data_IF_066526270050
#
_entry.id   IF_066526270050
#
_cell.length_a   1.000
_cell.length_b   1.000
_cell.length_c   1.000
_cell.angle_alpha   90.00
_cell.angle_beta   90.00
_cell.angle_gamma   90.00
#
_symmetry.space_group_name_H-M   'P 1'
#
loop_
_entity.id
_entity.type
_entity.pdbx_description
1 polymer ?
#
# COMPACT_ATOMS: atom_id res chain seq x y z
N UNK A 1 3.46 -11.75 14.95
CA UNK A 1 4.28 -11.06 15.22
C UNK A 1 4.11 -9.50 14.49
N UNK A 2 4.16 -8.70 15.41
CA UNK A 2 3.46 -7.26 14.44
C UNK A 2 5.19 -6.19 14.69
N UNK A 3 5.10 -4.91 14.07
CA UNK A 3 5.52 -3.76 14.32
C UNK A 3 5.28 -3.31 15.75
N UNK A 4 6.37 -2.62 16.07
CA UNK A 4 6.19 -1.87 17.24
C UNK A 4 5.52 -0.64 17.00
N UNK A 5 5.94 -0.10 16.09
CA UNK A 5 4.82 1.12 15.91
C UNK A 5 4.59 1.20 14.49
N UNK A 6 3.30 1.26 14.23
CA UNK A 6 2.72 0.54 12.77
C UNK A 6 1.76 2.35 12.45
N UNK A 7 1.99 2.70 11.19
CA UNK A 7 0.88 3.99 10.87
C UNK A 7 0.51 3.75 9.18
N UNK A 8 -0.18 3.26 9.34
CA UNK A 8 -1.00 2.80 7.53
C UNK A 8 -2.05 4.05 7.42
N UNK A 9 -2.22 4.24 6.47
CA UNK A 9 -3.44 5.18 5.49
C UNK A 9 -3.54 6.32 5.67
N UNK A 10 -2.71 7.20 6.52
CA UNK A 10 -2.57 8.46 6.67
C UNK A 10 -2.53 9.31 6.03
N UNK A 11 -3.05 10.83 6.07
CA UNK A 11 -2.44 11.63 4.91
C UNK A 11 -1.27 12.55 5.74
N UNK A 12 -1.10 12.82 6.44
CA UNK A 12 -0.20 13.37 7.28
C UNK A 12 0.76 12.81 8.65
N UNK A 13 2.13 11.90 7.63
CA UNK A 13 2.64 11.29 8.83
C UNK A 13 3.11 11.58 10.11
N UNK A 14 3.50 11.08 10.84
CA UNK A 14 3.77 11.18 12.01
C UNK A 14 5.51 11.89 12.58
N UNK A 15 5.18 12.38 13.71
CA UNK A 15 6.59 12.64 14.11
C UNK A 15 7.13 11.93 15.47
N UNK A 16 7.66 10.97 15.20
CA UNK A 16 8.76 10.21 15.67
C UNK A 16 9.91 10.98 16.43
N UNK A 17 10.13 11.41 17.66
CA UNK A 17 10.80 12.17 17.85
C UNK A 17 11.94 11.34 19.83
N UNK A 18 12.77 11.77 19.87
CA UNK A 18 13.19 11.34 21.33
C UNK A 18 13.00 10.05 21.65
N UNK A 19 12.53 8.94 21.03
CA UNK A 19 11.99 7.66 21.45
C UNK A 19 13.17 6.49 21.02
N UNK A 20 13.04 5.30 21.65
CA UNK A 20 13.73 4.52 21.78
C UNK A 20 13.08 3.31 21.32
N UNK A 21 13.74 2.16 20.46
CA UNK A 21 13.13 1.02 19.86
C UNK A 21 13.69 -0.12 19.85
N UNK A 22 13.72 -1.10 20.46
CA UNK A 22 13.87 -2.65 20.68
C UNK A 22 12.94 -3.86 20.62
N UNK A 23 13.93 -4.70 20.51
CA UNK A 23 13.22 -6.17 20.48
C UNK A 23 12.19 -6.27 19.94
N UNK A 24 11.71 -5.98 18.81
CA UNK A 24 10.76 -6.04 17.58
C UNK A 24 11.17 -7.20 16.78
N UNK A 25 10.14 -7.89 16.60
CA UNK A 25 9.98 -9.04 16.29
C UNK A 25 9.74 -9.22 14.47
N UNK A 26 8.91 -7.74 14.46
CA UNK A 26 9.07 -7.34 12.79
C UNK A 26 9.28 -5.81 12.68
N UNK A 27 9.33 -5.27 11.60
CA UNK A 27 9.86 -3.57 11.39
C UNK A 27 9.69 -3.06 13.31
N UNK A 28 10.77 -2.15 13.23
CA UNK A 28 10.71 -1.42 14.83
C UNK A 28 9.64 -0.22 14.33
N UNK A 29 9.81 0.50 13.15
CA UNK A 29 8.77 1.24 12.66
C UNK A 29 8.43 0.84 11.31
N UNK A 30 7.07 0.97 10.97
CA UNK A 30 6.64 0.82 9.24
C UNK A 30 5.68 1.93 9.04
N UNK A 31 5.62 2.69 8.40
CA UNK A 31 4.83 3.70 8.00
C UNK A 31 4.61 3.47 6.26
N UNK A 32 3.24 3.36 5.96
CA UNK A 32 2.89 2.91 4.90
C UNK A 32 1.42 3.32 4.30
N UNK A 33 1.31 3.58 2.98
CA UNK A 33 -0.29 3.26 2.25
C UNK A 33 -0.31 1.97 2.02
N UNK A 34 -1.14 1.73 1.35
CA UNK A 34 -1.87 0.50 1.23
C UNK A 34 -2.28 0.67 -0.42
N UNK A 35 -1.56 -0.83 -0.74
CA UNK A 35 -2.25 -1.29 -2.47
C UNK A 35 -3.50 -1.75 -2.40
N UNK A 36 -4.41 -1.83 -3.84
CA UNK A 36 -5.27 -2.25 -4.44
C UNK A 36 -4.67 -2.75 -5.97
N UNK A 37 -5.51 -3.72 -6.12
CA UNK A 37 -4.98 -5.00 -7.09
C UNK A 37 -6.11 -4.60 -8.09
N UNK A 38 -5.48 -4.07 -9.12
CA UNK A 38 -6.14 -4.27 -10.84
C UNK A 38 -7.03 -5.70 -10.94
N UNK A 39 -7.93 -6.25 -11.30
CA UNK A 39 -8.57 -7.45 -11.97
C UNK A 39 -8.37 -7.43 -12.95
N UNK A 40 -9.03 -6.01 -13.72
CA UNK A 40 -9.38 -5.79 -14.93
C UNK A 40 -9.62 -4.35 -15.44
N UNK A 41 -9.49 -3.83 -16.91
CA UNK A 41 -9.32 -2.49 -17.07
C UNK A 41 -11.11 -3.05 -17.40
N UNK A 42 -11.90 -2.06 -17.74
CA UNK A 42 -13.09 -2.15 -18.17
C UNK A 42 -14.06 -1.21 -19.04
N UNK A 43 -12.59 -0.21 -19.04
CA UNK A 43 -13.00 0.85 -20.23
C UNK A 43 -11.91 1.44 -20.38
N UNK A 44 -11.92 2.74 -21.24
CA UNK A 44 -10.23 3.35 -21.17
C UNK A 44 -10.09 4.14 -19.56
N UNK A 45 -11.04 4.46 -19.31
CA UNK A 45 -10.96 5.53 -18.05
C UNK A 45 -11.47 4.99 -16.92
N UNK A 46 -11.56 2.94 -16.29
CA UNK A 46 -12.60 2.81 -15.84
C UNK A 46 -11.72 0.98 -15.67
N UNK A 47 -11.37 0.69 -14.29
CA UNK A 47 -10.97 -0.73 -13.61
C UNK A 47 -11.40 -0.87 -13.01
N UNK A 48 -11.97 -2.64 -12.36
CA UNK A 48 -12.23 -3.09 -10.90
C UNK A 48 -10.92 -3.52 -10.82
N UNK A 49 -11.14 -2.92 -9.05
CA UNK A 49 -10.08 -2.81 -8.68
C UNK A 49 -10.19 -4.07 -7.05
N UNK A 50 -9.24 -4.90 -6.77
CA UNK A 50 -9.70 -5.43 -5.38
C UNK A 50 -8.89 -4.72 -4.27
N UNK A 51 -9.27 -4.54 -2.87
CA UNK A 51 -9.19 -3.62 -2.08
C UNK A 51 -9.46 -4.28 -0.64
N UNK A 52 -8.49 -4.03 0.20
CA UNK A 52 -8.88 -3.85 1.77
C UNK A 52 -9.49 -2.85 2.60
N UNK A 53 -9.40 -1.44 1.74
CA UNK A 53 -10.30 -0.51 1.69
C UNK A 53 -11.51 -0.01 1.40
N UNK A 54 -12.30 0.51 2.26
CA UNK A 54 -13.41 1.20 1.98
C UNK A 54 -13.56 1.76 1.34
N UNK A 55 -14.97 1.60 0.29
CA UNK A 55 -15.22 2.50 -0.76
C UNK A 55 -15.04 3.71 -0.79
N UNK A 56 -15.86 4.22 0.25
CA UNK A 56 -15.92 6.06 0.53
C UNK A 56 -14.84 6.74 0.68
N UNK A 57 -13.10 6.07 0.49
CA UNK A 57 -11.93 6.61 0.77
C UNK A 57 -11.46 6.69 -0.96
N UNK A 58 -11.79 6.57 -1.81
CA UNK A 58 -11.48 6.36 -3.38
C UNK A 58 -11.94 7.49 -4.02
N UNK A 59 -13.01 8.55 -3.79
CA UNK A 59 -13.46 9.25 -4.05
C UNK A 59 -12.60 10.77 -4.16
N UNK A 60 -12.17 11.51 -4.91
CA UNK A 60 -10.95 12.84 -5.20
C UNK A 60 -10.25 12.52 -4.61
N UNK A 61 -9.61 10.92 -4.75
CA UNK A 61 -8.16 10.20 -4.63
C UNK A 61 -7.23 10.27 -5.56
N UNK A 62 -6.15 10.68 -5.66
CA UNK A 62 -5.18 10.77 -6.60
C UNK A 62 -4.29 8.93 -6.49
N UNK A 63 -4.48 8.33 -7.26
CA UNK A 63 -3.89 6.94 -7.25
C UNK A 63 -2.54 7.34 -8.33
N UNK A 64 -1.67 6.79 -7.83
CA UNK A 64 -0.41 5.98 -8.29
C UNK A 64 -0.34 4.52 -9.11
N UNK A 65 0.01 4.39 -9.80
CA UNK A 65 -0.14 3.06 -10.51
C UNK A 65 1.51 2.36 -10.86
N UNK A 66 1.24 1.46 -10.60
CA UNK A 66 2.80 0.40 -10.89
C UNK A 66 2.49 -0.88 -11.32
N UNK A 67 3.62 -1.48 -11.96
CA UNK A 67 3.66 -2.58 -12.60
C UNK A 67 3.96 -3.66 -11.37
N UNK A 68 2.78 -4.62 -11.20
CA UNK A 68 3.42 -5.50 -10.01
C UNK A 68 4.76 -6.81 -10.51
N UNK A 69 5.49 -6.41 -9.27
CA UNK A 69 6.43 -7.44 -8.91
C UNK A 69 8.07 -6.37 -9.35
N UNK A 70 7.73 -5.61 -10.67
CA UNK A 70 8.75 -4.34 -10.93
C UNK A 70 8.76 -2.73 -10.25
N UNK A 71 7.48 -2.64 -9.72
CA UNK A 71 7.18 -1.55 -9.08
C UNK A 71 7.71 -0.19 -10.18
N UNK A 72 7.12 -0.39 -11.16
CA UNK A 72 8.04 -0.05 -12.56
C UNK A 72 6.43 1.50 -12.82
N UNK A 73 6.67 2.24 -12.39
CA UNK A 73 5.40 3.47 -12.87
C UNK A 73 4.71 3.53 -13.71
N UNK A 74 3.59 3.34 -13.81
CA UNK A 74 2.94 3.44 -15.25
C UNK A 74 1.84 4.99 -15.29
N UNK A 75 1.90 5.65 -14.27
CA UNK A 75 1.40 7.21 -14.09
C UNK A 75 0.62 6.98 -13.41
N UNK A 76 -0.44 8.28 -13.44
CA UNK A 76 -1.47 8.39 -12.02
C UNK A 76 -2.58 8.95 -12.67
N UNK A 77 -4.06 9.11 -11.95
CA UNK A 77 -5.35 9.73 -12.35
C UNK A 77 -6.03 9.92 -11.02
N UNK A 78 -7.05 10.59 -10.96
CA UNK A 78 -7.42 10.83 -9.82
C UNK A 78 -9.04 10.20 -9.80
N UNK A 79 -9.51 9.28 -8.84
CA UNK A 79 -11.06 8.59 -8.73
C UNK A 79 -11.98 9.81 -8.76
N UNK A 80 -12.51 9.51 -9.75
CA UNK A 80 -14.38 10.65 -10.18
C UNK A 80 -15.27 9.74 -9.24
N UNK A 81 -15.39 8.35 -9.26
CA UNK A 81 -16.08 7.67 -9.01
C UNK A 81 -15.76 6.24 -8.55
N UNK A 82 -15.86 5.94 -6.89
CA UNK A 82 -15.62 4.13 -6.76
C UNK A 82 -17.15 3.86 -6.07
N UNK A 83 -17.01 2.84 -6.88
CA UNK A 83 -18.76 2.18 -6.62
C UNK A 83 -18.47 0.57 -6.12
N UNK A 84 -18.51 0.25 -5.29
CA UNK A 84 -18.89 -1.72 -4.55
C UNK A 84 -19.20 -2.52 -6.20
N UNK A 85 -18.83 -3.12 -6.69
CA UNK A 85 -19.13 -4.39 -7.62
C UNK A 85 -19.66 -5.11 -6.97
N UNK A 86 -20.46 -5.62 -7.43
CA UNK A 86 -22.24 -6.54 -7.19
C UNK A 86 -21.89 -7.99 -7.74
N UNK A 87 -21.82 -7.70 -9.48
CA UNK A 87 -21.81 -8.90 -10.23
C UNK A 87 -20.97 -9.78 -8.99
N UNK A 88 -21.84 -11.13 -9.28
CA UNK A 88 -21.01 -12.30 -8.53
C UNK A 88 -20.04 -13.03 -9.65
N UNK A 89 -20.09 -12.96 -11.32
CA UNK A 89 -18.83 -13.43 -11.90
C UNK A 89 -17.60 -12.46 -12.00
N UNK A 90 -17.82 -11.25 -11.94
CA UNK A 90 -17.01 -10.62 -11.70
C UNK A 90 -16.32 -10.38 -10.29
N UNK A 91 -17.03 -10.65 -9.24
CA UNK A 91 -16.37 -10.89 -7.98
C UNK A 91 -15.31 -12.63 -7.99
N UNK A 92 -16.61 -13.56 -8.17
CA UNK A 92 -15.75 -14.76 -8.40
C UNK A 92 -14.15 -14.64 -9.60
N UNK A 93 -14.18 -13.87 -10.37
CA UNK A 93 -12.78 -13.50 -11.07
C UNK A 93 -11.74 -12.94 -10.33
N UNK A 94 -12.27 -11.90 -9.28
CA UNK A 94 -11.63 -11.01 -8.15
C UNK A 94 -10.75 -12.12 -7.60
N UNK A 95 -11.39 -12.84 -7.11
CA UNK A 95 -11.29 -13.72 -5.83
C UNK A 95 -10.04 -15.05 -6.49
N UNK A 96 -9.62 -15.15 -7.75
CA UNK A 96 -9.29 -15.77 -8.04
C UNK A 96 -7.52 -15.26 -7.88
N UNK A 97 -7.22 -14.25 -8.18
CA UNK A 97 -6.12 -13.19 -7.87
C UNK A 97 -5.41 -13.72 -7.23
N UNK A 98 -5.52 -13.96 -5.65
CA UNK A 98 -4.08 -14.44 -4.96
C UNK A 98 -3.83 -15.62 -5.28
N UNK A 99 -4.58 -16.19 -5.96
CA UNK A 99 -4.05 -17.71 -6.25
C UNK A 99 -3.31 -18.06 -7.81
N UNK A 100 -3.94 -17.08 -8.48
CA UNK A 100 -3.10 -16.74 -9.66
C UNK A 100 -1.89 -15.72 -8.99
N UNK A 101 -1.34 -15.23 -8.45
CA UNK A 101 -0.45 -14.45 -8.24
C UNK A 101 0.79 -15.43 -7.41
N UNK A 102 0.09 -16.67 -7.02
CA UNK A 102 1.19 -17.17 -6.13
C UNK A 102 1.13 -18.71 -7.23
N UNK A 103 0.86 -18.74 -7.98
CA UNK A 103 0.82 -19.54 -9.21
C UNK A 103 2.34 -18.95 -9.81
N UNK A 104 2.03 -17.77 -10.47
CA UNK A 104 3.27 -17.37 -11.20
C UNK A 104 4.73 -16.82 -10.06
N UNK A 105 4.51 -17.29 -8.76
CA UNK A 105 5.70 -17.07 -7.83
C UNK A 105 5.53 -15.70 -7.34
N UNK A 106 4.58 -14.90 -7.53
CA UNK A 106 4.32 -13.58 -6.68
C UNK A 106 3.71 -13.27 -5.54
N UNK A 107 4.15 -12.96 -4.83
CA UNK A 107 3.71 -12.92 -3.17
C UNK A 107 2.39 -11.86 -3.52
N UNK A 108 1.41 -12.35 -2.92
CA UNK A 108 -0.14 -11.54 -3.11
C UNK A 108 -0.34 -10.49 -2.35
N UNK A 109 0.54 -9.91 -1.63
CA UNK A 109 1.17 -8.02 -1.46
C UNK A 109 -0.21 -8.00 0.04
N UNK A 110 -0.28 -9.16 0.61
CA UNK A 110 -1.91 -9.23 1.74
C UNK A 110 -3.10 -9.32 1.70
N UNK A 111 -3.16 -9.65 0.56
CA UNK A 111 -4.61 -10.43 0.45
C UNK A 111 -5.04 -11.88 0.74
N UNK A 112 -3.95 -12.52 1.01
CA UNK A 112 -3.77 -13.85 1.73
C UNK A 112 -4.66 -13.91 3.14
N UNK A 113 -6.09 -14.69 2.68
CA UNK A 113 -7.11 -14.99 3.79
C UNK A 113 -8.05 -13.92 4.45
N UNK A 114 -7.65 -12.37 3.42
CA UNK A 114 -8.31 -11.48 3.78
C UNK A 114 -10.08 -11.28 3.30
N UNK A 115 -10.96 -11.37 3.66
CA UNK A 115 -11.75 -10.09 2.65
C UNK A 115 -11.86 -9.10 2.05
N UNK A 116 -11.74 -8.98 1.10
CA UNK A 116 -12.02 -7.93 0.12
C UNK A 116 -13.28 -7.77 -0.78
N UNK A 117 -12.73 -5.83 -0.95
CA UNK A 117 -13.92 -4.87 -1.81
C UNK A 117 -13.49 -5.21 -3.07
N UNK A 118 -14.27 -5.60 -3.93
CA UNK A 118 -14.05 -5.33 -5.29
C UNK A 118 -14.96 -3.81 -5.93
N UNK A 119 -14.13 -2.80 -6.46
CA UNK A 119 -14.41 -1.89 -6.57
C UNK A 119 -14.03 -1.29 -8.32
N UNK A 120 -15.47 -0.73 -8.48
CA UNK A 120 -15.68 -0.15 -9.85
C UNK A 120 -15.13 1.53 -9.77
N UNK A 121 -13.86 1.31 -10.10
CA UNK A 121 -13.17 2.79 -9.83
C UNK A 121 -13.20 3.62 -11.60
N UNK A 122 -13.82 4.51 -11.25
CA UNK A 122 -13.63 5.59 -12.53
C UNK A 122 -12.87 6.68 -12.72
N UNK A 123 -11.58 7.73 -13.57
CA UNK A 123 -10.89 8.01 -13.62
C UNK A 123 -11.33 9.06 -14.02
N UNK A 124 -10.39 10.54 -13.89
CA UNK A 124 -10.54 11.87 -14.21
C UNK A 124 -10.03 11.69 -15.71
N UNK A 125 -8.93 10.45 -16.35
CA UNK A 125 -8.30 10.36 -17.65
C UNK A 125 -8.31 8.96 -17.97
N UNK A 126 -8.08 8.71 -19.01
CA UNK A 126 -7.98 7.53 -19.70
C UNK A 126 -6.55 6.52 -19.18
N UNK A 127 -6.51 5.69 -18.59
CA UNK A 127 -5.42 4.54 -17.82
C UNK A 127 -5.00 3.79 -18.54
N UNK A 128 -4.00 3.07 -18.48
CA UNK A 128 -3.50 1.75 -19.51
C UNK A 128 -3.18 1.01 -18.29
N UNK A 129 -3.90 -0.09 -17.57
CA UNK A 129 -4.10 -0.65 -16.17
C UNK A 129 -4.25 -2.56 -17.00
N UNK A 130 -3.22 -3.28 -16.35
CA UNK A 130 -3.17 -5.06 -16.93
C UNK A 130 -3.71 -5.77 -15.40
N UNK A 131 -3.96 -6.43 -15.24
CA UNK A 131 -4.41 -7.75 -14.20
C UNK A 131 -3.10 -7.56 -13.25
N UNK A 132 -3.48 -7.57 -12.13
CA UNK A 132 -2.39 -7.38 -10.97
C UNK A 132 -1.69 -5.88 -10.90
N UNK A 133 -1.40 -4.94 -11.72
CA UNK A 133 -1.10 -3.95 -11.80
C UNK A 133 -1.86 -3.01 -10.12
N UNK A 134 -0.65 -2.16 -9.48
CA UNK A 134 -1.07 -2.25 -8.05
C UNK A 134 -1.51 -0.47 -8.48
N UNK A 135 -2.54 0.11 -7.37
CA UNK A 135 -2.87 1.18 -7.29
C UNK A 135 -2.87 1.67 -5.93
N UNK A 136 -1.53 2.72 -5.66
CA UNK A 136 -1.68 3.57 -4.59
C UNK A 136 -2.12 4.73 -4.01
N UNK A 137 -2.43 5.06 -3.29
CA UNK A 137 -2.94 6.30 -2.92
C UNK A 137 -2.28 7.30 -2.58
N UNK A 138 -1.80 8.34 -3.64
CA UNK A 138 -0.60 9.28 -3.53
C UNK A 138 -0.88 10.24 -2.11
N UNK A 139 -2.18 10.54 -1.39
CA UNK A 139 -2.34 11.16 -0.24
C UNK A 139 -2.32 10.72 0.72
N UNK A 140 -2.39 9.19 1.08
CA UNK A 140 -2.61 8.32 2.45
C UNK A 140 -1.53 7.14 2.81
N UNK A 141 -0.01 8.03 2.31
CA UNK A 141 0.70 6.83 2.11
C UNK A 141 1.90 7.43 3.61
N UNK A 142 1.34 8.55 4.81
CA UNK A 142 2.07 8.82 5.55
C UNK A 142 3.45 9.99 5.18
N UNK A 143 2.70 10.74 4.40
CA UNK A 143 3.24 11.78 3.73
C UNK A 143 3.84 12.94 5.18
N UNK A 144 5.31 13.52 4.73
CA UNK A 144 5.43 14.27 5.16
C UNK A 144 6.14 13.60 6.97
N UNK A 145 6.48 12.35 7.04
CA UNK A 145 6.66 11.72 8.42
C UNK A 145 7.62 12.11 8.71
N UNK A 146 8.04 12.36 10.01
CA UNK A 146 9.63 13.17 10.78
C UNK A 146 9.86 12.01 12.13
N UNK A 147 10.96 11.09 11.30
CA UNK A 147 12.02 10.35 12.35
C UNK A 147 12.88 10.91 12.74
N UNK A 148 13.41 11.40 13.88
CA UNK A 148 14.51 12.23 14.17
C UNK A 148 14.69 11.95 15.66
N UNK A 149 16.28 12.13 15.61
CA UNK A 149 16.67 12.12 17.13
C UNK A 149 16.28 10.64 17.93
N UNK A 150 15.76 9.72 17.17
CA UNK A 150 15.66 8.20 17.78
C UNK A 150 17.09 7.02 17.76
N UNK A 151 16.46 6.26 18.93
CA UNK A 151 17.65 5.21 18.66
C UNK A 151 16.99 3.89 18.69
N UNK A 152 17.66 2.90 17.82
CA UNK A 152 16.46 1.73 17.19
C UNK A 152 17.92 0.70 17.67
N UNK A 153 17.90 -0.18 18.53
CA UNK A 153 18.69 -1.70 18.08
C UNK A 153 17.68 -2.64 18.93
N UNK A 154 18.88 -3.65 18.51
CA UNK A 154 18.15 -4.97 18.84
C UNK A 154 17.20 -5.73 18.47
N UNK A 155 16.97 -5.44 17.23
CA UNK A 155 15.68 -5.78 16.05
C UNK A 155 15.84 -7.36 15.38
N UNK A 156 14.97 -8.36 15.18
CA UNK A 156 14.65 -8.77 14.19
C UNK A 156 14.55 -8.88 13.11
N UNK A 157 14.22 -7.41 12.53
CA UNK A 157 13.70 -6.83 11.06
C UNK A 157 14.85 -5.76 10.81
N UNK A 158 13.70 -4.74 10.03
CA UNK A 158 14.31 -3.69 9.77
C UNK A 158 14.45 -2.37 11.04
N UNK A 159 14.98 -1.54 10.69
CA UNK A 159 14.47 -0.55 12.13
C UNK A 159 13.37 0.48 11.78
N UNK A 160 13.62 0.84 10.26
CA UNK A 160 12.47 1.69 10.13
C UNK A 160 12.01 1.46 8.28
N UNK A 161 11.04 0.91 8.08
CA UNK A 161 10.38 0.86 6.94
C UNK A 161 9.58 1.84 6.57
N UNK A 162 9.59 3.17 5.34
CA UNK A 162 8.93 4.32 5.47
C UNK A 162 8.72 4.04 3.89
N UNK A 163 7.41 4.48 3.41
CA UNK A 163 6.95 4.37 1.76
C UNK A 163 6.08 5.89 1.75
N UNK A 164 6.31 6.79 2.52
CA UNK A 164 5.47 8.28 2.36
C UNK A 164 6.63 8.72 1.58
N UNK A 165 5.88 10.11 0.77
CA UNK A 165 6.60 11.21 -0.22
C UNK A 165 7.11 12.14 1.50
N UNK A 166 8.53 12.92 1.05
CA UNK A 166 9.03 14.01 1.83
C UNK A 166 8.82 13.63 3.18
N UNK A 167 9.26 12.37 3.26
CA UNK A 167 10.05 11.80 4.66
C UNK A 167 10.93 12.43 4.95
N UNK A 168 11.09 12.61 6.42
CA UNK A 168 12.44 13.38 7.18
C UNK A 168 13.05 12.21 8.46
N UNK A 169 14.28 11.58 7.93
CA UNK A 169 14.59 10.63 8.93
C UNK A 169 16.22 11.29 9.36
N UNK A 170 16.34 11.45 10.25
CA UNK A 170 17.41 12.50 10.69
C UNK A 170 18.09 12.55 12.41
N UNK A 171 19.22 12.14 12.37
CA UNK A 171 20.17 12.00 13.42
C UNK A 171 19.71 10.86 14.02
N UNK A 172 19.43 9.74 14.01
CA UNK A 172 18.51 8.29 14.66
C UNK A 172 20.28 7.46 14.41
N UNK A 173 20.33 6.92 15.96
CA UNK A 173 21.24 5.78 15.78
C UNK A 173 20.20 4.09 15.77
N UNK A 174 20.79 3.52 14.43
CA UNK A 174 20.37 2.29 14.22
C UNK A 174 21.64 0.84 14.41
N UNK A 175 21.46 -0.04 15.59
CA UNK A 175 22.30 -0.94 15.41
C UNK A 175 21.63 -2.33 16.05
N UNK A 176 22.71 -3.41 15.99
CA UNK A 176 22.10 -4.82 15.87
C UNK A 176 21.07 -5.07 14.93
N UNK A 177 20.46 -4.77 14.46
CA UNK A 177 19.64 -5.32 13.34
C UNK A 177 20.33 -6.65 12.46
N UNK A 178 19.11 -7.18 12.64
CA UNK A 178 19.00 -8.58 11.59
C UNK A 178 19.04 -7.97 10.07
N UNK A 179 18.10 -7.41 9.77
CA UNK A 179 18.15 -7.01 8.65
C UNK A 179 18.71 -5.52 8.21
N UNK A 180 19.48 -4.89 7.33
CA UNK A 180 19.51 -3.25 7.49
C UNK A 180 19.10 -2.87 5.93
#
# INVERSE_FOLDING_TARGET
SADIFHSTKVAKGPLIEECEFSWGCDDLINIHGMFSLVSRQTAPDEVLAASIIAPEKFEGEKLRFYTFGSLAPKGSATVVSAVLEKDPAARADAAKLPGEMEAAGMRSAGFYGREFFLYRLKFDAPVKLGRYDLLESFGHSGNGARIVNNYFHDGFTRGILCRGDGVTIENNRIERMMMS
#
